data_IF_464271720195
#
_entry.id   IF_464271720195
#
_cell.length_a   1.000
_cell.length_b   1.000
_cell.length_c   1.000
_cell.angle_alpha   90.00
_cell.angle_beta   90.00
_cell.angle_gamma   90.00
#
_symmetry.space_group_name_H-M   'P 1'
#
loop_
_entity.id
_entity.type
_entity.pdbx_description
1 polymer ?
#
# COMPACT_ATOMS: atom_id res chain seq x y z
N UNK A 1 -8.13 12.47 -14.26
CA UNK A 1 -8.68 12.14 -12.82
C UNK A 1 -7.18 12.69 -11.88
N UNK A 2 -7.97 13.26 -11.15
CA UNK A 2 -6.60 13.97 -9.92
C UNK A 2 -6.59 12.50 -8.95
N UNK A 3 -5.62 13.17 -7.81
CA UNK A 3 -5.86 12.42 -6.57
C UNK A 3 -6.96 12.36 -5.72
N UNK A 4 -7.17 13.52 -5.83
CA UNK A 4 -8.98 13.97 -5.05
C UNK A 4 -9.67 12.99 -5.34
N UNK A 5 -9.92 12.56 -6.76
CA UNK A 5 -11.12 11.72 -7.63
C UNK A 5 -10.87 10.20 -6.69
N UNK A 6 -9.40 10.01 -7.14
CA UNK A 6 -8.99 8.87 -6.36
C UNK A 6 -9.55 8.09 -5.13
N UNK A 7 -8.98 9.25 -4.23
CA UNK A 7 -9.14 9.40 -2.60
C UNK A 7 -10.49 9.70 -2.29
N UNK A 8 -11.81 9.85 -3.03
CA UNK A 8 -13.31 9.36 -3.14
C UNK A 8 -13.64 7.97 -3.37
N UNK A 9 -12.65 7.10 -3.65
CA UNK A 9 -13.35 6.10 -4.01
C UNK A 9 -13.34 4.86 -2.93
N UNK A 10 -14.58 4.11 -2.54
CA UNK A 10 -15.26 3.42 -1.28
C UNK A 10 -13.40 2.42 -1.18
N UNK A 11 -13.06 2.04 -2.33
CA UNK A 11 -11.81 1.32 -1.38
C UNK A 11 -10.88 1.32 -3.15
N UNK A 12 -9.64 1.15 -2.63
CA UNK A 12 -8.76 1.05 -3.65
C UNK A 12 -7.50 0.22 -3.32
N UNK A 13 -7.29 -0.36 -4.56
CA UNK A 13 -6.10 -1.26 -4.91
C UNK A 13 -5.51 -0.59 -5.72
N UNK A 14 -4.04 -0.59 -4.71
CA UNK A 14 -2.87 -0.20 -5.65
C UNK A 14 -2.16 -1.63 -5.83
N UNK A 15 -1.36 -1.79 -7.02
CA UNK A 15 -1.02 -2.72 -7.73
C UNK A 15 0.66 -2.30 -8.10
N UNK A 16 1.99 -3.01 -7.28
CA UNK A 16 3.17 -2.61 -7.77
C UNK A 16 3.84 -3.97 -8.30
N UNK A 17 4.38 -4.00 -9.07
CA UNK A 17 5.58 -5.53 -9.67
C UNK A 17 7.02 -4.98 -9.93
N UNK A 18 7.73 -5.57 -9.63
CA UNK A 18 9.33 -5.23 -9.71
C UNK A 18 9.83 -4.33 -9.13
N UNK A 19 10.81 -4.89 -8.86
CA UNK A 19 12.37 -3.57 -8.28
C UNK A 19 12.45 -2.32 -8.59
N UNK A 20 11.99 -1.91 -9.73
CA UNK A 20 12.20 -0.63 -10.35
C UNK A 20 10.93 0.35 -9.47
N UNK A 21 9.65 -0.28 -8.46
CA UNK A 21 9.09 0.28 -8.03
C UNK A 21 9.30 0.26 -6.40
N UNK A 22 10.37 -0.15 -6.11
CA UNK A 22 10.58 -0.56 -4.70
C UNK A 22 10.62 0.81 -3.73
N UNK A 23 11.41 1.66 -4.37
CA UNK A 23 11.83 3.21 -3.67
C UNK A 23 10.16 3.72 -3.95
N UNK A 24 9.91 3.91 -4.66
CA UNK A 24 9.00 4.65 -4.42
C UNK A 24 7.39 3.84 -3.61
N UNK A 25 7.07 2.81 -3.78
CA UNK A 25 6.38 2.26 -3.13
C UNK A 25 6.88 2.06 -1.47
N UNK A 26 8.22 2.73 -0.33
CA UNK A 26 8.48 2.34 0.64
C UNK A 26 8.16 3.98 0.65
N UNK A 27 8.23 4.83 0.17
CA UNK A 27 8.13 6.09 0.36
C UNK A 27 6.96 6.72 0.31
N UNK A 28 5.57 6.05 -0.44
CA UNK A 28 4.13 6.19 -0.28
C UNK A 28 3.93 5.17 0.78
N UNK A 29 4.31 4.13 1.74
CA UNK A 29 3.90 3.46 2.60
C UNK A 29 4.13 3.91 3.93
N UNK A 30 5.89 3.74 3.89
CA UNK A 30 6.30 4.36 4.92
C UNK A 30 6.81 5.74 5.23
N UNK A 31 6.79 6.73 4.24
CA UNK A 31 7.38 8.30 4.55
C UNK A 31 6.21 8.63 4.28
N UNK A 32 6.39 10.01 4.14
CA UNK A 32 5.57 11.42 4.67
C UNK A 32 4.43 11.45 3.37
N UNK A 33 3.64 12.21 4.05
CA UNK A 33 2.71 12.90 2.73
C UNK A 33 3.01 13.55 2.11
N UNK A 34 3.05 13.55 0.92
CA UNK A 34 3.50 14.39 0.41
C UNK A 34 3.07 14.48 -1.16
N UNK A 35 2.97 16.08 -1.47
CA UNK A 35 2.87 16.30 -3.09
C UNK A 35 4.09 15.72 -4.31
N UNK A 36 5.40 15.40 -3.68
CA UNK A 36 5.95 14.75 -4.51
C UNK A 36 6.12 13.23 -4.74
N UNK A 37 5.30 12.77 -3.88
CA UNK A 37 4.67 11.03 -4.02
C UNK A 37 3.77 11.37 -3.95
N UNK A 38 2.71 11.24 -5.10
CA UNK A 38 1.68 11.59 -5.36
C UNK A 38 0.91 10.15 -4.45
N UNK A 39 1.27 8.96 -4.59
CA UNK A 39 0.75 7.60 -4.17
C UNK A 39 1.10 7.90 -2.48
N UNK A 40 1.68 8.82 -1.89
CA UNK A 40 1.56 8.55 -0.26
C UNK A 40 0.52 9.29 0.39
N UNK A 41 -0.59 9.78 -0.83
CA UNK A 41 -2.16 10.26 -0.59
C UNK A 41 -3.05 9.32 -0.02
N UNK A 42 -2.34 8.04 -0.77
CA UNK A 42 -3.42 6.71 -0.42
C UNK A 42 -3.18 6.27 1.55
N UNK A 43 -2.50 6.81 2.33
CA UNK A 43 -1.99 6.73 3.48
C UNK A 43 -3.73 7.56 4.15
N UNK A 44 -4.36 8.35 3.28
CA UNK A 44 -5.06 8.99 4.15
C UNK A 44 -6.69 8.30 3.80
N UNK A 45 -6.63 7.62 2.95
CA UNK A 45 -7.65 6.81 2.91
C UNK A 45 -7.94 5.77 3.72
N UNK A 46 -9.28 5.18 3.90
CA UNK A 46 -9.86 4.53 5.21
C UNK A 46 -9.66 3.24 4.85
N UNK A 47 -9.60 3.40 3.54
CA UNK A 47 -9.91 1.72 3.07
C UNK A 47 -8.96 1.72 1.65
N UNK A 48 -7.46 1.01 1.72
CA UNK A 48 -6.85 0.80 0.68
C UNK A 48 -5.71 -0.20 0.81
N UNK A 49 -5.86 -1.08 -0.21
CA UNK A 49 -5.08 -2.74 -0.18
C UNK A 49 -3.53 -2.17 -1.35
N UNK A 50 -2.09 -2.47 -1.07
CA UNK A 50 -0.92 -2.88 -1.96
C UNK A 50 -0.87 -4.14 -2.18
N UNK A 51 -1.13 -4.44 -3.42
CA UNK A 51 -0.54 -5.64 -3.77
C UNK A 51 1.06 -5.59 -4.46
N UNK A 52 1.89 -6.39 -3.66
CA UNK A 52 3.09 -6.15 -4.15
C UNK A 52 3.99 -7.54 -4.14
N UNK A 53 4.54 -7.18 -5.50
CA UNK A 53 5.83 -8.01 -5.41
C UNK A 53 7.09 -8.34 -4.39
N UNK A 54 7.28 -9.40 -4.09
CA UNK A 54 8.71 -9.63 -3.56
C UNK A 54 9.63 -8.29 -3.52
N UNK A 55 10.07 -8.33 -5.03
CA UNK A 55 11.46 -6.87 -5.84
C UNK A 55 10.84 -5.94 -5.38
N UNK A 56 9.12 -5.40 -5.18
CA UNK A 56 8.66 -4.07 -5.34
C UNK A 56 8.44 -3.54 -3.69
N UNK A 57 8.51 -4.86 -2.90
CA UNK A 57 8.61 -4.66 -1.13
C UNK A 57 9.66 -4.34 -0.99
N UNK A 58 10.90 -4.82 -1.66
CA UNK A 58 12.31 -5.14 -1.43
C UNK A 58 12.78 -4.21 -0.33
N UNK A 59 12.59 -2.72 -0.49
CA UNK A 59 12.93 -1.61 0.27
C UNK A 59 11.81 -1.64 1.63
N UNK A 60 10.82 -2.19 1.88
CA UNK A 60 10.25 -1.93 3.07
C UNK A 60 11.08 -2.38 3.82
N UNK A 61 10.85 -1.32 5.45
CA UNK A 61 11.70 -1.68 6.48
C UNK A 61 10.90 -2.80 7.47
N UNK A 62 9.43 -2.39 7.59
CA UNK A 62 8.81 -3.22 8.34
C UNK A 62 8.03 -4.02 7.69
N UNK A 63 8.53 -5.45 6.92
CA UNK A 63 7.96 -6.35 6.18
C UNK A 63 7.52 -7.43 6.84
N UNK A 64 8.52 -7.80 8.17
CA UNK A 64 8.15 -8.59 9.51
C UNK A 64 6.56 -8.63 10.00
N UNK A 65 6.41 -7.02 10.02
CA UNK A 65 4.92 -6.37 10.51
C UNK A 65 4.02 -6.83 9.95
N UNK A 66 4.43 -6.22 8.61
CA UNK A 66 3.39 -6.46 7.55
C UNK A 66 3.13 -7.94 7.45
N UNK A 67 4.03 -8.89 7.09
CA UNK A 67 3.31 -10.21 7.08
C UNK A 67 2.14 -10.58 8.27
N UNK A 68 3.19 -10.44 9.58
CA UNK A 68 2.28 -10.73 10.58
C UNK A 68 0.64 -10.31 10.76
N UNK A 69 0.41 -8.79 10.19
CA UNK A 69 -0.99 -8.28 10.00
C UNK A 69 -1.34 -9.34 8.72
N UNK A 70 -0.90 -9.17 7.60
CA UNK A 70 -1.71 -10.24 6.86
C UNK A 70 -2.32 -11.42 7.11
N UNK A 71 -1.54 -12.54 8.10
CA UNK A 71 -1.74 -13.37 8.34
C UNK A 71 -2.58 -13.55 9.83
N UNK A 72 -2.86 -12.35 10.63
CA UNK A 72 -3.26 -11.86 11.41
C UNK A 72 -5.25 -11.51 10.92
N UNK A 73 -4.72 -10.64 9.12
CA UNK A 73 -5.88 -10.37 8.67
C UNK A 73 -6.88 -11.30 8.38
N UNK A 74 -6.07 -12.66 7.53
CA UNK A 74 -6.65 -13.86 6.91
C UNK A 74 -7.60 -14.32 8.42
N UNK A 75 -6.84 -14.59 9.20
CA UNK A 75 -7.44 -15.34 10.54
C UNK A 75 -8.92 -14.44 11.56
N UNK A 76 -8.34 -13.42 11.48
CA UNK A 76 -9.53 -12.76 11.86
C UNK A 76 -10.66 -12.07 11.15
N UNK A 77 -10.24 -11.63 9.73
CA UNK A 77 -11.42 -10.78 8.54
C UNK A 77 -10.82 -11.66 7.79
N UNK A 78 -11.31 -13.31 6.96
CA UNK A 78 -10.86 -13.82 6.04
C UNK A 78 -11.99 -12.52 4.91
N UNK A 79 -12.30 -12.48 4.90
CA UNK A 79 -13.49 -11.34 3.92
C UNK A 79 -12.74 -10.16 3.42
N UNK A 80 -11.35 -9.63 4.20
CA UNK A 80 -10.95 -8.42 3.85
C UNK A 80 -9.46 -8.75 2.36
N UNK A 81 -9.31 -10.48 2.62
CA UNK A 81 -8.39 -10.83 1.21
C UNK A 81 -9.44 -11.89 0.20
N UNK A 82 -10.64 -11.79 0.07
CA UNK A 82 -11.43 -12.73 -0.62
C UNK A 82 -11.93 -11.69 -1.72
#
# INVERSE_FOLDING_TARGET
MGIGTILEARKIILLATGESKAAVVAKSIEGPITCAVSASALQLHPDVTFILDGPAASQLTQRDYYHRVLEMTALLTPDRLS
#
